data_IF_246183516224
#
_entry.id   IF_246183516224
#
_cell.length_a   1.000
_cell.length_b   1.000
_cell.length_c   1.000
_cell.angle_alpha   90.00
_cell.angle_beta   90.00
_cell.angle_gamma   90.00
#
_symmetry.space_group_name_H-M   'P 1'
#
loop_
_entity.id
_entity.type
_entity.pdbx_description
1 polymer ?
#
# COMPACT_ATOMS: atom_id res chain seq x y z
N UNK A 1 -7.73 -0.22 19.09
CA UNK A 1 -7.53 0.05 18.22
C UNK A 1 -6.27 1.03 17.29
N UNK A 2 -6.08 0.55 15.98
CA UNK A 2 -4.76 0.47 15.55
C UNK A 2 -4.98 1.91 14.71
N UNK A 3 -3.79 2.93 14.82
CA UNK A 3 -4.35 4.40 14.21
C UNK A 3 -3.83 4.67 12.75
N UNK A 4 -4.97 5.53 11.98
CA UNK A 4 -4.78 5.38 10.92
C UNK A 4 -3.99 6.46 10.41
N UNK A 5 -2.84 5.77 9.66
CA UNK A 5 -2.16 6.88 8.38
C UNK A 5 -1.61 7.13 7.38
N UNK A 6 -1.27 7.75 6.88
CA UNK A 6 -1.26 8.04 5.14
C UNK A 6 0.04 8.48 5.11
N UNK A 7 0.34 7.54 3.92
CA UNK A 7 1.73 7.17 3.42
C UNK A 7 1.90 8.69 2.69
N UNK A 8 3.27 9.37 2.68
CA UNK A 8 3.36 9.97 1.52
C UNK A 8 4.83 8.90 0.75
N UNK A 9 4.88 8.76 -1.23
CA UNK A 9 5.78 8.30 -1.10
C UNK A 9 5.28 8.58 -3.01
N UNK A 10 6.35 9.79 -3.37
CA UNK A 10 5.69 10.52 -4.88
C UNK A 10 7.20 9.64 -5.54
N UNK A 11 6.45 9.01 -6.70
CA UNK A 11 7.23 8.50 -8.35
C UNK A 11 7.76 7.51 -7.69
N UNK A 12 7.83 7.02 -6.84
CA UNK A 12 8.24 5.86 -6.00
C UNK A 12 7.54 4.25 -5.63
N UNK A 13 6.24 5.01 -5.21
CA UNK A 13 5.31 3.49 -4.75
C UNK A 13 5.59 2.67 -6.03
N UNK A 14 5.52 0.90 -5.44
CA UNK A 14 5.50 0.04 -6.02
C UNK A 14 7.40 -0.30 -6.91
N UNK A 15 7.47 0.81 -7.03
CA UNK A 15 9.17 0.97 -7.48
C UNK A 15 10.19 -0.19 -6.31
N UNK A 16 11.38 0.20 -7.14
CA UNK A 16 12.22 -1.19 -6.34
C UNK A 16 13.26 0.09 -5.28
N UNK A 17 12.56 1.67 -5.63
CA UNK A 17 13.62 2.62 -4.49
C UNK A 17 12.40 2.90 -3.37
N UNK A 18 10.72 2.58 -3.42
CA UNK A 18 9.90 2.67 -2.57
C UNK A 18 9.52 2.15 -1.48
N UNK A 19 11.02 1.05 -1.07
CA UNK A 19 10.55 -0.06 0.35
C UNK A 19 10.05 0.36 1.21
N UNK A 20 10.32 1.63 1.85
CA UNK A 20 9.81 2.05 3.01
C UNK A 20 8.22 1.90 3.00
N UNK A 21 7.88 2.68 2.02
CA UNK A 21 6.38 2.81 1.99
C UNK A 21 5.44 1.22 0.99
N UNK A 22 6.43 0.63 0.40
CA UNK A 22 6.11 -0.79 -0.35
C UNK A 22 6.19 -1.61 1.09
N UNK A 23 6.60 -1.97 2.30
CA UNK A 23 6.90 -2.61 3.29
C UNK A 23 5.48 -2.18 4.61
N UNK A 24 5.46 -0.79 4.17
CA UNK A 24 4.10 -0.02 5.53
C UNK A 24 2.67 -1.06 4.21
N UNK A 25 2.70 -1.21 3.54
CA UNK A 25 1.50 -1.45 2.58
C UNK A 25 1.19 -2.72 2.99
N UNK A 26 2.25 -3.43 3.04
CA UNK A 26 2.59 -4.89 2.85
C UNK A 26 2.03 -5.53 4.54
N UNK A 27 2.79 -4.71 5.34
CA UNK A 27 3.12 -5.60 7.04
C UNK A 27 3.01 -3.58 7.33
N UNK A 28 0.99 -3.49 7.73
CA UNK A 28 0.89 -2.11 8.05
C UNK A 28 1.47 -1.88 10.05
N UNK A 29 1.94 -2.80 10.71
CA UNK A 29 2.67 -2.77 11.92
C UNK A 29 1.41 -2.06 12.96
N UNK A 30 1.44 -1.07 13.54
CA UNK A 30 1.24 -0.34 14.88
C UNK A 30 -0.12 0.35 13.83
N UNK A 31 -0.10 0.60 12.69
CA UNK A 31 -1.01 1.63 12.14
C UNK A 31 -2.37 0.80 11.28
N UNK A 32 -2.93 1.21 10.68
CA UNK A 32 -4.32 1.04 9.52
C UNK A 32 -3.91 1.97 8.13
N UNK A 33 -3.22 1.62 7.50
CA UNK A 33 -2.76 2.78 6.48
C UNK A 33 -3.95 2.67 5.55
N UNK A 34 -4.54 3.65 5.19
CA UNK A 34 -5.81 4.28 4.52
C UNK A 34 -5.39 4.78 2.96
N UNK A 35 -4.47 5.23 2.60
CA UNK A 35 -4.11 5.89 1.70
C UNK A 35 -2.81 6.34 1.37
N UNK A 36 -2.24 5.73 0.13
CA UNK A 36 -1.09 6.37 -0.07
C UNK A 36 -1.25 7.84 -1.17
N UNK A 37 0.08 8.63 -0.71
CA UNK A 37 0.04 10.03 -1.93
C UNK A 37 1.07 9.60 -2.96
N UNK A 38 0.76 9.49 -3.93
CA UNK A 38 1.63 9.26 -5.21
C UNK A 38 0.78 10.17 -6.36
N UNK A 39 1.68 11.03 -7.15
CA UNK A 39 1.12 11.76 -8.35
C UNK A 39 0.87 11.00 -9.55
N UNK A 40 1.91 9.99 -9.37
CA UNK A 40 2.66 9.33 -10.74
C UNK A 40 1.14 7.66 -10.80
N UNK A 41 0.53 7.59 -10.00
CA UNK A 41 -0.27 6.31 -9.63
C UNK A 41 -1.75 6.75 -9.16
N UNK A 42 -2.41 7.70 -9.13
CA UNK A 42 -3.45 8.18 -8.75
C UNK A 42 -4.71 7.62 -9.53
N UNK A 43 -5.58 7.24 -8.48
CA UNK A 43 -6.29 5.88 -9.05
C UNK A 43 -6.23 4.61 -9.42
N UNK A 44 -5.10 3.85 -8.96
CA UNK A 44 -4.69 2.78 -8.63
C UNK A 44 -4.91 2.14 -6.97
N UNK A 45 -5.31 1.27 -7.60
CA UNK A 45 -5.64 0.22 -5.84
C UNK A 45 -4.21 -0.02 -5.92
N UNK A 46 -3.02 0.18 -4.31
CA UNK A 46 -2.23 -0.37 -4.14
C UNK A 46 -1.73 -1.58 -4.27
N UNK A 47 -2.67 -2.25 -3.94
CA UNK A 47 -2.61 -4.16 -3.90
C UNK A 47 -2.25 -4.25 -5.60
N UNK A 48 -2.53 -3.73 -6.43
CA UNK A 48 -2.93 -3.92 -8.11
C UNK A 48 -1.37 -4.01 -8.50
N UNK A 49 -0.49 -2.68 -7.57
CA UNK A 49 1.15 -2.71 -7.60
C UNK A 49 1.97 -3.55 -7.59
N UNK A 50 1.44 -4.79 -6.79
CA UNK A 50 2.38 -5.98 -6.43
C UNK A 50 1.77 -7.27 -7.06
N UNK A 51 2.89 -7.72 -7.80
CA UNK A 51 2.39 -8.88 -8.50
C UNK A 51 3.02 -10.13 -8.08
N UNK A 52 3.87 -10.09 -7.53
CA UNK A 52 4.59 -11.22 -6.49
C UNK A 52 3.42 -11.37 -5.41
N UNK A 53 1.79 -12.08 -5.78
CA UNK A 53 1.54 -12.65 -4.62
C UNK A 53 2.14 -14.46 -5.07
N UNK A 54 3.04 -14.56 -3.95
CA UNK A 54 3.70 -16.21 -2.97
C UNK A 54 2.02 -17.11 -2.64
N UNK A 55 1.52 -17.74 -3.29
CA UNK A 55 0.13 -18.61 -2.53
C UNK A 55 -0.03 -18.74 -0.84
N UNK A 56 0.52 -18.35 -0.28
CA UNK A 56 0.44 -18.40 1.30
C UNK A 56 -0.98 -17.30 1.37
N UNK A 57 -1.61 -16.30 0.94
CA UNK A 57 -2.08 -15.38 0.82
C UNK A 57 -3.53 -15.20 0.07
N UNK A 58 -4.03 -16.48 0.14
CA UNK A 58 -5.22 -16.48 0.11
C UNK A 58 -7.19 -16.25 1.04
N UNK A 59 -6.20 -15.77 2.13
CA UNK A 59 -7.15 -15.75 3.22
C UNK A 59 -6.72 -14.37 3.94
N UNK A 60 -6.61 -12.76 3.26
CA UNK A 60 -7.12 -12.09 3.57
C UNK A 60 -8.10 -11.40 3.48
N UNK A 61 -9.05 -12.20 4.46
CA UNK A 61 -10.28 -11.28 4.97
C UNK A 61 -10.20 -9.90 5.43
N UNK A 62 -10.09 -9.30 4.31
CA UNK A 62 -9.61 -7.61 4.61
C UNK A 62 -9.89 -6.76 3.43
N UNK A 63 -10.30 -6.76 2.64
CA UNK A 63 -9.90 -5.36 1.70
C UNK A 63 -9.75 -4.20 1.95
N UNK A 64 -8.36 -4.47 1.82
CA UNK A 64 -7.37 -3.17 2.64
C UNK A 64 -7.38 -2.34 1.10
N UNK A 65 -8.14 -2.21 0.17
CA UNK A 65 -7.62 -1.52 -0.95
C UNK A 65 -7.88 0.34 -0.33
N UNK A 66 -6.78 0.86 -0.57
CA UNK A 66 -6.35 1.84 -0.08
C UNK A 66 -5.89 2.64 -1.79
N UNK A 67 -6.75 3.66 -1.43
CA UNK A 67 -6.75 4.50 -2.64
C UNK A 67 -5.52 5.41 -2.87
N UNK A 68 -4.95 5.18 -4.26
CA UNK A 68 -3.62 6.40 -4.10
C UNK A 68 -4.07 7.39 -5.07
N UNK A 69 -4.24 8.56 -4.22
CA UNK A 69 -4.42 9.94 -3.84
C UNK A 69 -3.62 10.99 -4.72
N UNK A 70 -4.13 11.80 -5.52
CA UNK A 70 -2.81 12.99 -5.68
C UNK A 70 -1.75 13.92 -4.88
#
# INVERSE_FOLDING_TARGET
MKKRAIVYCENLFGKWDGKTANGLIQESGHYEIVSVIDSSKSGIDSGGLFTWKTERYTHIQGSRSCIIAF
#
